data_IF_788326852482
#
_entry.id   IF_788326852482
#
_cell.length_a   1.000
_cell.length_b   1.000
_cell.length_c   1.000
_cell.angle_alpha   90.00
_cell.angle_beta   90.00
_cell.angle_gamma   90.00
#
_symmetry.space_group_name_H-M   'P 1'
#
loop_
_entity.id
_entity.type
_entity.pdbx_description
1 polymer ?
#
# COMPACT_ATOMS: atom_id res chain seq x y z
N UNK A 1 -5.69 6.18 25.61
CA UNK A 1 -4.57 5.02 25.08
C UNK A 1 -4.88 5.08 23.63
N UNK A 2 -3.10 4.94 23.35
CA UNK A 2 -2.85 4.82 21.63
C UNK A 2 -2.78 3.31 21.04
N UNK A 3 -4.17 3.34 19.84
CA UNK A 3 -3.82 2.27 19.19
C UNK A 3 -2.87 1.87 19.08
N UNK A 4 -2.16 0.44 18.81
CA UNK A 4 -1.10 0.24 18.67
C UNK A 4 -1.63 -0.36 16.78
N UNK A 5 -0.45 0.13 15.37
CA UNK A 5 -1.06 -0.62 14.14
C UNK A 5 -0.77 -2.10 14.81
N UNK A 6 -1.61 -3.40 14.22
CA UNK A 6 -1.53 -4.29 14.00
C UNK A 6 0.23 -4.76 13.53
N UNK A 7 1.40 -5.55 14.57
CA UNK A 7 2.29 -6.02 14.48
C UNK A 7 2.92 -6.81 13.52
N UNK A 8 2.37 -7.34 13.26
CA UNK A 8 2.53 -7.96 11.82
C UNK A 8 2.24 -7.44 10.23
N UNK A 9 1.66 -6.49 10.25
CA UNK A 9 1.23 -5.74 9.34
C UNK A 9 2.73 -4.75 8.91
N UNK A 10 2.78 -3.94 10.66
CA UNK A 10 3.72 -3.02 10.17
C UNK A 10 5.01 -3.73 10.10
N UNK A 11 5.07 -4.95 10.13
CA UNK A 11 6.76 -5.72 9.83
C UNK A 11 6.27 -5.86 8.56
N UNK A 12 5.87 -6.00 7.87
CA UNK A 12 5.74 -6.46 6.57
C UNK A 12 5.64 -5.52 5.97
N UNK A 13 5.10 -4.10 6.15
CA UNK A 13 5.02 -2.66 5.49
C UNK A 13 6.82 -2.55 5.50
N UNK A 14 7.13 -2.64 6.83
CA UNK A 14 8.51 -2.20 6.75
C UNK A 14 9.90 -3.01 5.94
N UNK A 15 9.27 -4.27 5.61
CA UNK A 15 9.77 -5.00 4.88
C UNK A 15 10.01 -4.40 3.46
N UNK A 16 8.44 -4.55 3.17
CA UNK A 16 8.34 -3.98 1.28
C UNK A 16 8.78 -2.67 1.49
N UNK A 17 9.41 -1.42 2.87
CA UNK A 17 9.69 -0.37 2.32
C UNK A 17 11.18 -0.78 1.84
N UNK A 18 11.90 -1.08 2.71
CA UNK A 18 13.44 -1.94 2.13
C UNK A 18 13.09 -2.58 0.89
N UNK A 19 12.70 -3.72 0.45
CA UNK A 19 12.53 -4.17 -0.75
C UNK A 19 12.42 -3.36 -1.62
N UNK A 20 11.26 -2.23 -1.81
CA UNK A 20 11.05 -1.50 -3.12
C UNK A 20 12.39 -0.38 -3.59
N UNK A 21 12.71 -0.17 -2.26
CA UNK A 21 14.22 0.72 -2.47
C UNK A 21 14.90 -0.09 -3.12
N UNK A 22 15.19 -1.32 -3.03
CA UNK A 22 16.27 -2.40 -4.00
C UNK A 22 15.73 -2.50 -5.09
N UNK A 23 15.08 -2.75 -5.11
CA UNK A 23 13.69 -3.88 -6.47
C UNK A 23 13.65 -3.15 -7.15
N UNK A 24 12.89 -1.71 -7.11
CA UNK A 24 11.96 -0.99 -8.33
C UNK A 24 12.96 -0.46 -9.11
N UNK A 25 12.41 -0.11 -10.26
CA UNK A 25 13.70 0.62 -11.65
C UNK A 25 14.11 2.22 -11.54
N UNK A 26 14.93 2.73 -12.09
CA UNK A 26 15.05 4.10 -11.90
C UNK A 26 13.68 4.95 -12.48
N UNK A 27 13.49 4.42 -13.06
CA UNK A 27 11.80 5.08 -13.94
C UNK A 27 10.48 4.38 -12.89
N UNK A 28 10.80 4.48 -11.65
CA UNK A 28 9.60 4.00 -10.93
C UNK A 28 9.75 4.83 -9.95
N UNK A 29 8.57 5.44 -9.15
CA UNK A 29 8.65 6.16 -8.10
C UNK A 29 8.10 5.51 -6.67
N UNK A 30 8.22 5.67 -5.67
CA UNK A 30 7.22 4.95 -4.91
C UNK A 30 7.02 5.68 -3.42
N UNK A 31 5.95 5.64 -2.62
CA UNK A 31 5.63 6.17 -1.39
C UNK A 31 4.84 5.24 -0.70
N UNK A 32 4.97 5.63 0.70
CA UNK A 32 3.77 5.06 1.56
C UNK A 32 2.42 5.77 1.69
N UNK A 33 1.55 5.82 1.94
CA UNK A 33 0.29 6.67 1.75
C UNK A 33 0.00 6.29 3.50
N UNK A 34 -0.30 7.88 4.26
CA UNK A 34 -0.31 7.74 5.63
C UNK A 34 -1.91 7.69 6.07
N UNK A 35 -2.44 6.43 6.42
CA UNK A 35 -3.78 6.05 6.97
C UNK A 35 -4.08 5.26 7.94
N UNK A 36 -2.91 5.19 8.92
CA UNK A 36 -2.86 4.19 9.09
C UNK A 36 -2.86 4.76 11.33
N UNK A 37 -1.98 5.87 11.24
CA UNK A 37 -1.88 6.38 12.55
C UNK A 37 -3.41 6.73 13.22
N UNK A 38 -3.20 7.00 14.10
CA UNK A 38 -4.52 6.87 15.52
C UNK A 38 -4.67 8.13 15.78
N UNK A 39 -5.59 9.06 15.34
CA UNK A 39 -5.90 11.01 15.03
C UNK A 39 -7.27 10.72 16.00
N UNK A 40 -7.33 11.93 16.89
CA UNK A 40 -8.51 12.43 17.34
C UNK A 40 -9.11 13.01 16.61
N UNK A 41 -10.32 13.15 16.99
CA UNK A 41 -12.32 13.79 16.01
C UNK A 41 -11.48 14.84 15.21
N UNK A 42 -10.75 16.22 16.36
CA UNK A 42 -10.04 17.09 15.35
C UNK A 42 -9.06 17.03 14.24
N UNK A 43 -8.42 15.99 14.91
CA UNK A 43 -7.49 15.62 14.00
C UNK A 43 -8.02 15.20 12.44
N UNK A 44 -8.48 14.10 12.43
CA UNK A 44 -9.30 13.10 11.77
C UNK A 44 -10.41 14.15 10.70
N UNK A 45 -10.86 15.43 11.57
CA UNK A 45 -11.66 16.47 10.80
C UNK A 45 -10.99 17.32 9.54
N UNK A 46 -9.73 17.42 9.96
CA UNK A 46 -8.74 18.36 9.54
C UNK A 46 -8.08 17.64 8.29
N UNK A 47 -7.66 16.27 8.72
CA UNK A 47 -6.96 15.54 7.55
C UNK A 47 -8.33 15.34 6.06
N UNK A 48 -9.50 14.90 6.87
CA UNK A 48 -11.06 14.92 5.74
C UNK A 48 -11.03 16.46 5.09
N UNK A 49 -10.73 17.03 5.82
CA UNK A 49 -11.13 18.94 5.06
C UNK A 49 -10.10 18.98 3.87
N UNK A 50 -8.95 18.48 4.11
CA UNK A 50 -7.61 18.17 3.61
C UNK A 50 -7.75 17.83 2.33
N UNK A 51 -8.29 16.67 2.45
CA UNK A 51 -8.46 15.59 0.92
C UNK A 51 -7.69 14.02 1.39
N UNK A 52 -8.06 13.80 3.02
CA UNK A 52 -7.17 12.91 3.09
C UNK A 52 -8.31 11.69 3.25
N UNK A 53 -8.37 10.35 2.95
CA UNK A 53 -9.77 9.76 2.36
C UNK A 53 -9.42 8.01 3.04
N UNK A 54 -10.42 7.36 4.00
CA UNK A 54 -10.45 6.44 4.51
C UNK A 54 -9.98 5.50 3.63
N UNK A 55 -9.74 3.97 3.68
CA UNK A 55 -9.32 2.98 2.61
C UNK A 55 -8.48 3.29 1.98
N UNK A 56 -7.51 4.09 1.75
CA UNK A 56 -6.38 3.77 0.54
C UNK A 56 -5.83 3.18 1.05
N UNK A 57 -5.20 2.30 -0.07
CA UNK A 57 -4.18 1.11 0.06
C UNK A 57 -2.68 2.00 0.87
N UNK A 58 -2.22 1.21 1.38
CA UNK A 58 -0.91 1.73 2.08
C UNK A 58 0.59 1.91 1.29
N UNK A 59 0.71 1.92 -0.30
CA UNK A 59 1.96 1.83 -0.44
C UNK A 59 1.23 2.40 -2.31
N UNK A 60 1.75 3.07 -3.13
CA UNK A 60 1.96 3.52 -4.17
C UNK A 60 2.82 3.72 -4.96
N UNK A 61 2.94 3.35 -5.69
CA UNK A 61 3.97 3.28 -6.93
C UNK A 61 3.79 3.47 -8.22
N UNK A 62 4.43 4.33 -8.53
CA UNK A 62 4.25 5.08 -9.87
C UNK A 62 5.32 4.29 -11.18
N UNK A 63 5.00 3.92 -12.07
CA UNK A 63 6.04 3.54 -13.03
C UNK A 63 5.39 3.71 -14.70
N UNK A 64 5.68 4.69 -15.24
CA UNK A 64 5.54 5.40 -16.82
C UNK A 64 3.98 5.75 -16.63
N UNK A 65 3.38 6.46 -15.72
CA UNK A 65 2.41 6.74 -16.08
C UNK A 65 1.17 5.87 -15.41
N UNK A 66 1.64 4.82 -14.68
CA UNK A 66 0.67 3.65 -13.67
C UNK A 66 0.78 4.99 -12.93
N UNK A 67 -0.36 4.20 -12.06
CA UNK A 67 -0.50 4.30 -10.50
C UNK A 67 -0.94 2.53 -10.55
N UNK A 68 0.15 2.45 -9.19
CA UNK A 68 -0.16 0.95 -8.79
C UNK A 68 0.09 0.80 -7.63
N UNK A 69 -0.93 0.23 -6.72
CA UNK A 69 -1.62 0.58 -5.05
C UNK A 69 -1.15 -0.98 -5.29
N UNK A 70 -0.63 -1.01 -3.53
CA UNK A 70 -0.52 -1.91 -2.83
C UNK A 70 -1.36 -1.94 -1.37
N UNK A 71 -2.34 -2.65 -1.23
CA UNK A 71 -2.85 -2.72 0.38
C UNK A 71 -1.42 -3.83 0.98
N UNK A 72 -1.61 -3.84 2.22
CA UNK A 72 -0.90 -4.67 2.81
C UNK A 72 -1.66 -5.36 3.91
N UNK A 73 -1.47 -6.61 4.06
CA UNK A 73 -2.67 -7.12 4.72
C UNK A 73 -1.73 -8.42 6.19
N UNK A 74 -1.87 -8.76 7.23
CA UNK A 74 -1.10 -10.24 7.63
C UNK A 74 -1.93 -11.62 6.61
N UNK A 75 -1.67 -12.48 7.05
CA UNK A 75 -2.44 -13.55 6.54
C UNK A 75 -3.53 -13.90 6.45
N UNK A 76 -4.80 -14.10 5.93
CA UNK A 76 -5.65 -14.25 6.51
C UNK A 76 -6.91 -13.13 7.18
N UNK A 77 -6.04 -11.74 7.14
CA UNK A 77 -6.62 -10.61 7.16
C UNK A 77 -7.34 -10.38 5.78
N UNK A 78 -8.60 -9.53 6.15
CA UNK A 78 -9.71 -9.67 4.64
C UNK A 78 -9.58 -7.78 4.64
N UNK A 79 -9.86 -7.53 3.44
CA UNK A 79 -9.72 -6.03 3.08
C UNK A 79 -11.28 -5.33 4.15
N UNK A 80 -11.67 -4.36 4.90
CA UNK A 80 -12.46 -3.91 5.27
C UNK A 80 -13.55 -2.99 4.11
N UNK A 81 -14.75 -3.04 4.66
CA UNK A 81 -15.51 -2.57 3.30
C UNK A 81 -15.14 -1.32 2.91
N UNK A 82 -14.44 -0.20 3.33
CA UNK A 82 -14.35 0.79 3.21
C UNK A 82 -13.02 0.58 2.13
N UNK A 83 -12.16 -0.03 2.34
CA UNK A 83 -11.46 -0.93 1.68
C UNK A 83 -11.34 -1.05 0.33
N UNK A 84 -12.76 -1.79 0.39
CA UNK A 84 -13.15 -2.51 -0.85
C UNK A 84 -13.61 -1.60 -1.62
N UNK A 85 -14.27 -0.66 -1.20
CA UNK A 85 -15.19 0.93 -2.08
C UNK A 85 -13.60 1.58 -2.59
N UNK A 86 -13.28 1.67 -1.76
CA UNK A 86 -11.85 2.95 -2.27
C UNK A 86 -11.36 1.51 -3.40
N UNK A 87 -10.78 0.82 -3.12
CA UNK A 87 -10.20 -0.02 -4.59
C UNK A 87 -10.65 -0.48 -5.79
N UNK A 88 -12.36 0.11 -5.53
CA UNK A 88 -13.27 -0.30 -6.25
C UNK A 88 -13.14 1.38 -7.25
N UNK A 89 -13.14 2.19 -6.49
CA UNK A 89 -13.27 3.68 -7.07
C UNK A 89 -11.48 3.91 -7.90
N UNK A 90 -10.64 2.92 -6.96
CA UNK A 90 -9.17 3.39 -7.91
C UNK A 90 -9.07 2.51 -9.11
N UNK A 91 -9.91 1.69 -9.41
CA UNK A 91 -9.68 0.65 -10.20
C UNK A 91 -10.53 1.39 -11.74
N UNK A 92 -11.83 1.85 -11.23
CA UNK A 92 -12.51 2.53 -12.19
C UNK A 92 -11.91 3.78 -12.58
N UNK A 93 -11.21 4.19 -11.50
CA UNK A 93 -10.08 5.74 -12.27
C UNK A 93 -9.25 5.51 -12.98
N UNK A 94 -8.91 3.92 -13.59
CA UNK A 94 -7.93 3.56 -13.93
C UNK A 94 -6.65 2.90 -13.22
N UNK A 95 -6.64 3.02 -11.91
CA UNK A 95 -4.95 2.57 -11.39
C UNK A 95 -5.52 1.04 -10.92
N UNK A 96 -4.06 0.43 -10.66
CA UNK A 96 -4.12 -1.53 -10.75
C UNK A 96 -3.95 -1.17 -8.53
N UNK A 97 -4.92 -2.18 -8.13
CA UNK A 97 -4.84 -2.41 -6.74
C UNK A 97 -4.51 -3.95 -6.73
N UNK A 98 -3.23 -4.18 -5.33
CA UNK A 98 -3.87 -5.17 -5.10
C UNK A 98 -3.43 -5.60 -3.47
N UNK A 99 -4.15 -6.57 -2.92
CA UNK A 99 -3.83 -7.18 -1.86
C UNK A 99 -2.71 -8.21 -1.52
N UNK A 100 -1.55 -7.78 -1.23
CA UNK A 100 -0.20 -8.43 -0.83
C UNK A 100 -0.22 -8.77 0.83
N UNK A 101 0.26 -10.23 1.04
CA UNK A 101 0.65 -10.72 2.62
C UNK A 101 2.14 -11.21 2.74
N UNK A 102 2.68 -10.74 1.72
CA UNK A 102 4.05 -11.41 1.74
C UNK A 102 4.67 -10.61 0.64
N UNK A 103 6.12 -10.44 0.66
CA UNK A 103 7.26 -9.99 -0.25
C UNK A 103 7.18 -10.89 -1.45
N UNK A 104 7.09 -11.52 -1.06
CA UNK A 104 7.03 -13.20 -2.76
C UNK A 104 5.55 -12.62 -3.30
N UNK A 105 4.33 -12.23 -2.63
CA UNK A 105 3.37 -11.41 -3.49
C UNK A 105 3.48 -9.92 -3.85
N UNK A 106 4.37 -9.53 -3.06
CA UNK A 106 4.65 -8.16 -3.76
C UNK A 106 5.71 -8.32 -5.02
N UNK A 107 6.54 -9.14 -5.43
CA UNK A 107 7.32 -9.23 -6.07
C UNK A 107 6.51 -9.64 -7.43
N UNK A 108 5.82 -11.16 -7.59
CA UNK A 108 4.65 -11.60 -8.07
C UNK A 108 3.60 -10.43 -8.95
N UNK A 109 3.22 -9.51 -8.30
CA UNK A 109 2.37 -8.27 -8.32
C UNK A 109 3.13 -7.53 -9.44
N UNK A 110 4.42 -6.84 -8.80
CA UNK A 110 4.97 -5.59 -9.81
C UNK A 110 5.82 -6.08 -11.18
N UNK A 111 6.09 -7.59 -10.56
CA UNK A 111 6.80 -8.39 -12.27
C UNK A 111 5.98 -8.20 -13.26
N UNK A 112 4.71 -8.14 -13.22
CA UNK A 112 3.79 -7.87 -13.98
C UNK A 112 3.56 -6.71 -14.76
N UNK A 113 4.37 -5.38 -14.37
CA UNK A 113 4.71 -4.26 -14.91
C UNK A 113 5.86 -3.67 -15.17
N UNK A 114 6.87 -4.35 -14.43
CA UNK A 114 8.08 -3.99 -14.27
C UNK A 114 9.15 -4.60 -14.23
N UNK A 115 9.94 -4.25 -14.93
CA UNK A 115 11.51 -5.58 -14.71
C UNK A 115 12.07 -5.01 -13.09
N UNK A 116 12.01 -6.27 -12.25
CA UNK A 116 12.87 -5.63 -10.90
C UNK A 116 14.15 -5.96 -10.77
N UNK A 117 14.84 -5.53 -9.64
CA UNK A 117 16.07 -5.92 -9.22
C UNK A 117 15.97 -7.06 -7.91
N UNK A 118 17.08 -7.64 -8.59
CA UNK A 118 17.08 -9.05 -7.03
C UNK A 118 15.87 -9.72 -7.03
N UNK A 119 15.89 -10.25 -6.15
CA UNK A 119 15.15 -11.37 -6.28
C UNK A 119 14.53 -11.73 -4.32
N UNK A 120 13.56 -11.81 -4.04
CA UNK A 120 13.12 -12.56 -2.76
C UNK A 120 13.37 -13.95 -2.76
N UNK A 121 13.85 -14.28 -1.04
CA UNK A 121 14.30 -15.53 -0.86
C UNK A 121 13.16 -16.11 -0.73
N UNK A 122 13.43 -17.80 -1.44
CA UNK A 122 12.12 -18.74 -1.18
C UNK A 122 12.04 -18.80 0.49
#
# INVERSE_FOLDING_TARGET
MTRIRNRPEEALQRSVAQYLDIALPEDAEWFAISNGFKRSKAEAGVAKAMGQKAGVPDVEIIHRGRAIFIELKAPGRKLSERQHETTRSLVKAGAYVAMCSSLSEVEEYLSAFMPLRGKVAA
#
